data_IF_494578546853
#
_entry.id   IF_494578546853
#
_cell.length_a   1.000
_cell.length_b   1.000
_cell.length_c   1.000
_cell.angle_alpha   90.00
_cell.angle_beta   90.00
_cell.angle_gamma   90.00
#
_symmetry.space_group_name_H-M   'P 1'
#
loop_
_entity.id
_entity.type
_entity.pdbx_description
1 polymer ?
#
# COMPACT_ATOMS: atom_id res chain seq x y z
N UNK A 1 -25.24 1.40 39.07
CA UNK A 1 -24.53 1.41 37.83
C UNK A 1 -24.52 -0.26 37.61
N UNK A 2 -25.97 -0.45 36.63
CA UNK A 2 -26.54 -1.55 36.19
C UNK A 2 -25.15 -2.11 35.57
N UNK A 3 -25.01 -3.80 36.16
CA UNK A 3 -24.12 -4.82 35.07
C UNK A 3 -25.01 -4.87 34.23
N UNK A 4 -24.64 -4.65 32.73
CA UNK A 4 -25.23 -5.02 31.88
C UNK A 4 -24.91 -7.44 32.33
N UNK A 5 -26.02 -7.79 31.63
CA UNK A 5 -25.86 -9.21 31.83
C UNK A 5 -24.46 -9.71 30.65
N UNK A 6 -23.82 -10.40 30.87
CA UNK A 6 -22.65 -11.04 29.86
C UNK A 6 -23.11 -11.60 28.72
N UNK A 7 -24.34 -12.43 28.69
CA UNK A 7 -25.46 -12.45 27.66
C UNK A 7 -25.82 -11.46 26.75
N UNK A 8 -26.16 -10.59 27.41
CA UNK A 8 -26.41 -9.42 26.41
C UNK A 8 -25.25 -8.30 25.87
N UNK A 9 -24.33 -8.18 26.71
CA UNK A 9 -22.88 -8.00 26.10
C UNK A 9 -22.57 -8.56 24.93
N UNK A 10 -22.24 -9.87 25.04
CA UNK A 10 -21.95 -10.57 23.50
C UNK A 10 -22.91 -10.84 22.74
N UNK A 11 -24.42 -10.32 23.14
CA UNK A 11 -25.15 -10.46 21.99
C UNK A 11 -24.77 -9.03 21.46
N UNK A 12 -24.98 -8.29 21.62
CA UNK A 12 -24.13 -6.59 21.40
C UNK A 12 -22.99 -6.04 20.73
N UNK A 13 -22.05 -6.88 21.24
CA UNK A 13 -20.89 -6.98 20.22
C UNK A 13 -20.75 -8.20 18.86
N UNK A 14 -21.65 -9.30 18.96
CA UNK A 14 -21.87 -9.64 17.70
C UNK A 14 -22.65 -9.21 16.96
N UNK A 15 -23.98 -8.27 16.68
CA UNK A 15 -24.77 -7.91 16.05
C UNK A 15 -23.69 -6.61 15.86
N UNK A 16 -23.28 -6.32 16.03
CA UNK A 16 -21.94 -4.63 16.19
C UNK A 16 -21.17 -5.23 15.00
N UNK A 17 -20.24 -6.44 15.38
CA UNK A 17 -19.46 -6.86 14.39
C UNK A 17 -20.31 -7.78 13.05
N UNK A 18 -21.07 -8.29 13.18
CA UNK A 18 -22.02 -8.33 12.08
C UNK A 18 -22.04 -7.22 11.08
N UNK A 19 -23.09 -6.11 11.64
CA UNK A 19 -23.19 -4.60 10.75
C UNK A 19 -21.87 -4.26 10.40
N UNK A 20 -21.21 -4.11 11.44
CA UNK A 20 -19.52 -4.37 10.99
C UNK A 20 -19.13 -4.70 9.33
N UNK A 21 -19.73 -6.10 9.64
CA UNK A 21 -18.54 -6.88 8.25
C UNK A 21 -19.59 -6.44 6.96
N UNK A 22 -20.73 -6.69 7.25
CA UNK A 22 -21.84 -5.82 6.47
C UNK A 22 -20.87 -4.44 5.61
N UNK A 23 -20.87 -3.41 6.28
CA UNK A 23 -20.54 -2.29 5.66
C UNK A 23 -18.89 -2.15 5.38
N UNK A 24 -18.65 -3.67 5.95
CA UNK A 24 -17.54 -3.53 5.47
C UNK A 24 -17.05 -4.21 3.86
N UNK A 25 -18.30 -4.58 3.55
CA UNK A 25 -18.45 -5.40 2.23
C UNK A 25 -18.09 -4.11 1.26
N UNK A 26 -17.12 -3.94 0.60
CA UNK A 26 -16.63 -3.57 -0.36
C UNK A 26 -16.42 -4.59 -1.39
N UNK A 27 -16.40 -3.99 -2.62
CA UNK A 27 -16.06 -5.31 -4.19
C UNK A 27 -15.12 -5.29 -4.14
N UNK A 28 -14.52 -6.66 -4.63
CA UNK A 28 -13.25 -6.96 -4.65
C UNK A 28 -12.48 -5.44 -5.57
N UNK A 29 -12.95 -5.50 -7.17
CA UNK A 29 -12.64 -4.41 -7.54
C UNK A 29 -12.99 -3.12 -7.26
N UNK A 30 -13.25 -2.45 -6.15
CA UNK A 30 -13.10 -1.29 -5.51
C UNK A 30 -12.42 -1.32 -4.35
N UNK A 31 -11.21 -2.23 -4.49
CA UNK A 31 -10.61 -2.57 -3.32
C UNK A 31 -8.91 -2.33 -3.87
N UNK A 32 -8.63 -1.46 -4.97
CA UNK A 32 -7.44 -1.17 -5.58
C UNK A 32 -7.00 -0.64 -5.73
N UNK A 33 -5.53 -0.35 -4.60
CA UNK A 33 -4.53 1.12 -4.63
C UNK A 33 -3.25 1.02 -5.91
N UNK A 34 -3.67 1.71 -6.74
CA UNK A 34 -2.55 1.55 -8.19
C UNK A 34 -1.63 2.64 -7.42
N UNK A 35 -0.32 2.86 -7.50
CA UNK A 35 0.62 3.55 -7.04
C UNK A 35 1.58 2.89 -8.37
N UNK A 36 2.48 4.32 -8.38
CA UNK A 36 3.68 4.07 -9.34
C UNK A 36 4.93 5.51 -9.04
N UNK A 37 4.20 6.44 -9.21
CA UNK A 37 5.00 7.62 -9.68
C UNK A 37 4.99 7.94 -7.77
N UNK A 38 6.58 8.00 -7.60
CA UNK A 38 7.11 8.35 -6.16
C UNK A 38 6.82 10.13 -5.54
N UNK A 39 6.55 11.17 -6.05
CA UNK A 39 5.73 11.92 -6.06
C UNK A 39 4.02 11.42 -5.61
N UNK A 40 3.64 10.66 -6.25
CA UNK A 40 1.76 10.37 -6.09
C UNK A 40 1.48 9.79 -4.76
N UNK A 41 0.30 9.89 -3.92
CA UNK A 41 0.16 9.09 -3.28
C UNK A 41 0.05 7.78 -3.25
N UNK A 42 0.61 7.10 -2.17
CA UNK A 42 1.24 5.43 -1.87
C UNK A 42 2.66 5.23 -2.80
N UNK A 43 3.41 6.36 -3.04
CA UNK A 43 4.24 6.59 -4.00
C UNK A 43 5.95 5.91 -3.26
N UNK A 44 5.78 6.14 -1.75
CA UNK A 44 6.45 4.91 -1.16
C UNK A 44 6.99 3.86 -1.39
N UNK A 45 5.96 3.26 -1.94
CA UNK A 45 5.89 1.45 -2.44
C UNK A 45 7.20 1.03 -4.03
N UNK A 46 6.65 2.56 -4.18
CA UNK A 46 7.38 2.32 -5.54
C UNK A 46 9.28 1.47 -5.14
N UNK A 47 9.85 1.35 -6.16
CA UNK A 47 11.01 0.82 -5.80
C UNK A 47 12.17 1.97 -6.10
N UNK A 48 11.56 2.79 -7.01
CA UNK A 48 12.57 4.28 -7.21
C UNK A 48 12.05 5.30 -5.75
N UNK A 49 11.47 5.11 -4.82
CA UNK A 49 11.48 5.80 -3.91
C UNK A 49 12.68 6.12 -3.16
N UNK A 50 12.99 7.92 -2.80
CA UNK A 50 14.66 7.50 -2.73
C UNK A 50 14.30 7.16 -0.59
N UNK A 51 14.31 5.79 0.14
CA UNK A 51 13.79 5.94 0.99
C UNK A 51 15.47 4.62 1.45
N UNK A 52 16.78 4.82 1.91
CA UNK A 52 17.69 4.17 1.95
C UNK A 52 17.16 2.91 2.92
N UNK A 53 18.06 2.10 2.18
CA UNK A 53 18.13 0.70 3.27
C UNK A 53 19.22 -0.01 3.32
N UNK A 54 19.55 -0.77 4.57
CA UNK A 54 20.48 -1.20 5.17
C UNK A 54 20.36 -2.32 4.85
N UNK A 55 21.46 -3.64 4.17
CA UNK A 55 21.20 -5.15 3.48
C UNK A 55 22.64 -5.26 3.77
N UNK A 56 22.71 -6.29 4.73
CA UNK A 56 24.88 -6.98 4.85
C UNK A 56 25.35 -5.28 4.95
N UNK A 57 25.55 -4.90 6.11
CA UNK A 57 26.00 -3.58 5.64
C UNK A 57 26.18 -2.83 4.87
N UNK A 58 25.26 -2.81 3.71
CA UNK A 58 25.88 -1.64 2.42
C UNK A 58 24.33 -0.86 2.59
N UNK A 59 24.53 0.33 2.46
CA UNK A 59 23.49 1.31 2.42
C UNK A 59 23.16 1.38 0.91
N UNK A 60 21.86 1.06 0.66
CA UNK A 60 21.32 1.20 -0.59
C UNK A 60 20.17 1.85 -0.36
N UNK A 61 20.72 3.56 -1.96
CA UNK A 61 19.76 4.65 -1.81
C UNK A 61 18.43 4.21 -2.12
N UNK A 62 18.17 3.23 -2.85
CA UNK A 62 16.81 2.71 -3.24
C UNK A 62 16.46 1.29 -3.67
N UNK A 63 15.47 0.57 -3.16
CA UNK A 63 15.30 -0.66 -3.49
C UNK A 63 15.76 -0.97 -5.19
N UNK A 64 15.47 -0.38 -5.58
CA UNK A 64 15.77 -0.41 -7.10
C UNK A 64 17.54 -0.41 -7.51
N UNK A 65 18.38 0.04 -6.49
CA UNK A 65 19.94 0.16 -6.28
C UNK A 65 20.18 -1.41 -6.43
N UNK A 66 19.90 -1.74 -4.90
CA UNK A 66 19.54 -2.86 -4.29
C UNK A 66 19.45 -4.28 -5.47
N UNK A 67 18.36 -4.02 -6.16
CA UNK A 67 17.76 -4.70 -7.03
C UNK A 67 18.55 -5.12 -8.47
N UNK A 68 18.93 -4.18 -8.71
CA UNK A 68 20.08 -3.72 -9.94
C UNK A 68 21.24 -3.93 -9.64
N UNK A 69 22.03 -4.26 -8.55
CA UNK A 69 23.30 -4.85 -8.14
C UNK A 69 23.49 -6.21 -8.09
N UNK A 70 21.89 -6.59 -7.37
CA UNK A 70 22.35 -8.27 -6.99
C UNK A 70 22.00 -9.09 -8.61
N UNK A 71 21.98 -8.30 -9.37
CA UNK A 71 22.03 -9.20 -10.75
C UNK A 71 23.55 -10.01 -10.81
N UNK A 72 24.88 -8.74 -10.19
CA UNK A 72 26.30 -8.87 -10.49
C UNK A 72 27.21 -9.04 -9.49
N UNK A 73 26.15 -9.96 -8.24
CA UNK A 73 26.80 -9.76 -7.07
C UNK A 73 28.02 -10.79 -6.94
N UNK A 74 28.96 -10.26 -6.42
CA UNK A 74 30.34 -10.36 -6.07
C UNK A 74 31.29 -9.78 -6.92
N UNK A 75 31.00 -9.57 -8.33
CA UNK A 75 31.38 -8.23 -9.33
C UNK A 75 31.67 -7.08 -8.70
N UNK A 76 32.85 -6.18 -9.42
CA UNK A 76 32.70 -4.71 -9.38
C UNK A 76 31.64 -3.88 -9.71
N UNK A 77 30.62 -4.47 -10.57
CA UNK A 77 29.27 -3.82 -11.28
C UNK A 77 28.52 -3.88 -10.06
N UNK A 78 28.75 -4.69 -9.20
CA UNK A 78 27.61 -4.50 -7.80
C UNK A 78 27.82 -2.93 -7.04
N UNK A 79 28.84 -3.09 -6.62
CA UNK A 79 29.21 -1.31 -5.56
C UNK A 79 28.90 -0.43 -7.07
N UNK A 80 29.08 -0.59 -8.39
CA UNK A 80 29.17 0.37 -9.40
C UNK A 80 27.71 1.06 -9.53
N UNK A 81 26.65 -0.10 -9.42
CA UNK A 81 25.47 0.44 -9.03
C UNK A 81 24.71 0.45 -8.16
N UNK A 82 25.61 0.52 -6.95
CA UNK A 82 25.30 0.66 -5.75
C UNK A 82 25.08 2.24 -5.95
N UNK A 83 26.49 2.82 -5.99
CA UNK A 83 27.22 4.05 -6.02
C UNK A 83 26.38 5.00 -7.26
N UNK A 84 25.49 4.39 -8.09
CA UNK A 84 25.02 5.31 -9.07
C UNK A 84 24.36 6.71 -8.34
N UNK A 85 24.18 7.21 -9.01
CA UNK A 85 23.21 8.91 -8.43
C UNK A 85 21.93 8.43 -8.12
N UNK A 86 21.00 8.10 -8.88
CA UNK A 86 19.35 7.99 -9.05
C UNK A 86 19.33 6.29 -9.58
N UNK A 87 18.05 6.43 -8.55
CA UNK A 87 17.51 5.05 -9.29
C UNK A 87 17.20 4.61 -10.85
N UNK A 88 17.04 5.40 -11.84
CA UNK A 88 17.12 5.51 -13.35
C UNK A 88 18.15 5.09 -13.87
N UNK A 89 19.48 5.61 -12.96
CA UNK A 89 20.47 5.50 -13.48
C UNK A 89 20.93 4.14 -13.04
N UNK A 90 20.63 3.83 -11.65
CA UNK A 90 21.04 2.60 -11.47
C UNK A 90 20.28 1.51 -12.49
N UNK A 91 18.96 1.41 -12.61
CA UNK A 91 18.28 0.74 -13.75
C UNK A 91 18.76 0.80 -14.90
N UNK A 92 19.53 1.42 -15.41
CA UNK A 92 19.93 1.56 -16.83
C UNK A 92 21.17 1.04 -16.78
N UNK A 93 22.03 0.96 -15.73
CA UNK A 93 23.25 0.24 -16.04
C UNK A 93 22.85 -1.45 -15.41
N UNK A 94 21.59 -1.72 -14.35
CA UNK A 94 21.91 -2.82 -14.23
C UNK A 94 20.70 -3.43 -15.71
N UNK A 95 19.99 -3.02 -16.40
CA UNK A 95 19.54 -3.84 -17.96
C UNK A 95 20.46 -3.68 -18.98
N UNK A 96 22.26 -3.60 -18.48
CA UNK A 96 23.13 -3.45 -19.69
C UNK A 96 23.08 -4.80 -19.57
N UNK A 97 22.77 -5.22 -21.33
CA UNK A 97 22.84 -6.88 -21.27
C UNK A 97 24.53 -7.77 -22.08
N UNK A 98 25.43 -6.55 -21.55
CA UNK A 98 26.55 -6.68 -22.37
C UNK A 98 26.79 -7.26 -20.94
N UNK A 99 26.65 -7.33 -19.53
CA UNK A 99 27.30 -7.84 -18.42
C UNK A 99 26.70 -9.44 -18.27
N UNK A 100 27.45 -9.75 -17.93
CA UNK A 100 26.93 -11.49 -17.57
C UNK A 100 26.41 -11.43 -16.22
N UNK A 101 25.02 -11.82 -16.03
CA UNK A 101 24.07 -11.72 -15.06
C UNK A 101 24.42 -13.13 -14.32
N UNK A 102 23.68 -13.06 -13.22
CA UNK A 102 24.17 -14.37 -12.11
C UNK A 102 22.98 -15.61 -12.51
N UNK A 103 23.38 -16.41 -13.10
CA UNK A 103 22.83 -17.70 -13.51
C UNK A 103 21.47 -18.18 -13.05
N UNK A 104 20.99 -17.71 -11.76
CA UNK A 104 19.90 -18.30 -11.21
C UNK A 104 18.91 -16.34 -10.89
N UNK A 105 19.37 -15.77 -12.11
CA UNK A 105 18.54 -14.43 -11.33
C UNK A 105 16.67 -14.49 -11.83
N UNK A 106 16.62 -15.56 -12.47
CA UNK A 106 15.30 -15.78 -12.83
C UNK A 106 14.47 -15.87 -11.49
N UNK A 107 15.27 -17.08 -10.94
CA UNK A 107 14.44 -17.65 -9.86
C UNK A 107 14.59 -17.18 -8.80
N UNK A 108 15.75 -16.10 -8.57
CA UNK A 108 16.22 -15.23 -7.07
C UNK A 108 15.73 -14.07 -7.57
N UNK A 109 15.31 -13.42 -8.54
CA UNK A 109 14.35 -11.97 -8.52
C UNK A 109 14.00 -11.54 -7.64
N UNK A 110 12.49 -12.27 -7.77
CA UNK A 110 11.48 -12.45 -6.48
C UNK A 110 11.66 -12.19 -5.01
N UNK A 111 12.94 -13.02 -4.21
CA UNK A 111 12.99 -13.01 -3.45
C UNK A 111 13.97 -11.98 -2.80
N UNK A 112 14.71 -11.26 -3.78
CA UNK A 112 15.68 -10.07 -3.68
C UNK A 112 14.93 -8.96 -3.69
N UNK A 113 13.66 -9.12 -4.52
CA UNK A 113 12.17 -7.85 -4.32
C UNK A 113 11.87 -7.81 -3.16
N UNK A 114 11.55 -9.23 -2.33
CA UNK A 114 10.73 -9.36 -0.89
C UNK A 114 11.82 -8.97 -0.13
N UNK A 115 13.54 -9.21 -0.19
CA UNK A 115 13.97 -8.96 0.45
C UNK A 115 13.94 -7.38 0.77
N UNK A 116 14.22 -6.34 -0.40
CA UNK A 116 14.17 -5.19 -0.27
C UNK A 116 13.20 -4.33 0.38
N UNK A 117 11.82 -5.13 0.11
CA UNK A 117 10.38 -4.68 0.77
C UNK A 117 10.48 -4.79 2.37
N UNK A 118 10.84 -5.94 2.62
CA UNK A 118 11.03 -5.83 3.79
C UNK A 118 11.95 -5.43 5.02
N UNK A 119 13.19 -5.01 4.16
CA UNK A 119 14.35 -3.95 4.72
C UNK A 119 13.07 -2.60 4.61
N UNK A 120 12.89 -2.51 3.62
CA UNK A 120 11.74 -1.12 3.63
C UNK A 120 11.05 -0.54 4.71
N UNK A 121 10.54 -1.85 5.07
CA UNK A 121 9.43 -1.66 5.51
C UNK A 121 9.72 -1.74 7.42
N UNK A 122 10.89 -2.91 7.37
CA UNK A 122 11.14 -2.07 8.83
C UNK A 122 12.32 -1.55 9.30
N UNK A 123 12.87 -0.52 8.21
CA UNK A 123 13.73 0.56 8.51
C UNK A 123 12.72 1.59 8.72
N UNK A 124 11.60 1.64 7.52
CA UNK A 124 11.28 2.86 7.63
C UNK A 124 9.53 2.79 8.02
N UNK A 125 9.62 3.23 9.66
CA UNK A 125 8.22 2.91 10.25
C UNK A 125 7.15 3.37 9.43
N UNK A 126 7.28 4.58 8.91
CA UNK A 126 6.17 5.49 7.92
C UNK A 126 5.70 4.53 6.60
N UNK A 127 6.80 4.04 6.42
CA UNK A 127 6.11 2.77 5.14
C UNK A 127 5.45 2.07 5.74
N UNK A 128 5.49 1.51 6.78
CA UNK A 128 4.91 0.20 7.55
C UNK A 128 3.51 0.36 8.46
N UNK A 129 3.64 1.92 8.25
CA UNK A 129 2.11 2.52 8.88
C UNK A 129 1.69 2.54 7.49
N UNK A 130 1.87 3.41 6.68
CA UNK A 130 0.98 2.96 4.98
C UNK A 130 0.53 1.75 4.67
N UNK A 131 1.84 0.75 4.84
CA UNK A 131 1.56 -0.21 4.11
C UNK A 131 0.67 -1.01 5.08
N UNK A 132 0.47 -1.19 6.43
CA UNK A 132 -0.67 -1.52 6.71
C UNK A 132 -2.05 -0.46 7.24
N UNK A 133 -2.20 0.48 6.41
CA UNK A 133 -3.42 1.14 6.25
C UNK A 133 -4.02 0.89 5.08
N UNK A 134 -3.09 0.01 4.44
CA UNK A 134 -4.24 -0.25 2.84
C UNK A 134 -5.10 -1.58 3.34
N UNK A 135 -5.05 -2.05 4.14
CA UNK A 135 -5.92 -3.47 4.70
C UNK A 135 -5.72 -4.43 4.64
N UNK A 136 -6.80 -5.40 3.72
CA UNK A 136 -7.11 -6.32 2.51
C UNK A 136 -7.11 -5.54 1.09
N UNK A 137 -6.86 -4.27 0.54
CA UNK A 137 -6.66 -3.84 -0.42
C UNK A 137 -5.84 -4.22 -1.22
N UNK A 138 -5.91 -4.35 -2.48
CA UNK A 138 -5.06 -5.12 -3.93
C UNK A 138 -4.26 -4.02 -4.42
N UNK A 139 -2.81 -4.02 -4.10
CA UNK A 139 -1.91 -3.41 -3.89
C UNK A 139 -1.38 -3.70 -5.94
N UNK A 140 -1.65 -2.34 -6.78
CA UNK A 140 -0.97 -2.59 -8.21
C UNK A 140 -0.06 -1.47 -8.43
N UNK A 141 1.14 -2.14 -8.64
CA UNK A 141 1.86 -0.69 -9.50
C UNK A 141 1.44 -1.51 -11.10
N UNK A 142 1.15 0.41 -10.87
CA UNK A 142 0.28 0.62 -12.31
C UNK A 142 1.01 1.11 -13.55
N UNK A 143 1.82 0.68 -14.33
CA UNK A 143 2.83 1.02 -15.04
C UNK A 143 2.68 -0.08 -16.50
N UNK A 144 2.37 0.50 -17.77
CA UNK A 144 2.49 -0.03 -19.18
C UNK A 144 3.95 -0.21 -19.21
N UNK A 145 4.96 0.10 -18.91
CA UNK A 145 6.61 -0.34 -19.14
C UNK A 145 7.19 -1.52 -18.09
N UNK A 146 6.49 -1.97 -17.63
CA UNK A 146 6.22 -3.63 -17.09
C UNK A 146 5.53 -4.70 -16.77
N UNK A 147 5.46 -5.63 -17.50
CA UNK A 147 4.27 -6.65 -17.64
C UNK A 147 4.74 -7.45 -16.09
N UNK A 148 5.92 -7.82 -15.97
CA UNK A 148 6.34 -8.73 -14.67
C UNK A 148 6.19 -8.01 -13.13
N UNK A 149 6.78 -6.81 -12.94
CA UNK A 149 6.50 -6.02 -11.90
C UNK A 149 4.95 -5.25 -11.71
N UNK A 150 4.66 -4.81 -12.46
CA UNK A 150 4.18 -4.34 -12.42
C UNK A 150 2.51 -4.61 -13.56
N UNK A 151 1.13 -4.17 -14.00
CA UNK A 151 0.13 -4.29 -14.47
C UNK A 151 -0.16 -4.24 -16.66
N UNK A 152 1.04 -4.20 -16.39
CA UNK A 152 1.16 -3.11 -18.05
C UNK A 152 0.38 -2.75 -18.47
N UNK A 153 -0.31 -2.19 -17.38
CA UNK A 153 -1.24 -0.95 -18.02
C UNK A 153 -2.68 -0.95 -17.72
N UNK A 154 -2.73 -2.46 -18.41
CA UNK A 154 -4.21 -2.64 -18.81
C UNK A 154 -4.91 -3.74 -17.68
N UNK A 155 -4.30 -4.21 -16.82
CA UNK A 155 -3.87 -5.22 -15.67
C UNK A 155 -4.18 -6.28 -16.65
N UNK A 156 -3.43 -7.01 -17.51
CA UNK A 156 -2.47 -8.17 -18.01
C UNK A 156 -1.11 -8.62 -17.23
N UNK A 157 -0.90 -7.63 -16.78
CA UNK A 157 0.76 -8.01 -15.99
C UNK A 157 0.66 -8.09 -15.02
N UNK A 158 1.63 -9.29 -14.66
CA UNK A 158 1.53 -9.83 -13.23
C UNK A 158 1.60 -9.39 -11.96
N UNK A 159 2.03 -8.04 -11.72
CA UNK A 159 1.88 -7.15 -10.24
C UNK A 159 2.41 -7.64 -9.15
N UNK A 160 3.55 -8.82 -10.10
CA UNK A 160 4.44 -8.96 -8.85
C UNK A 160 5.00 -8.58 -7.60
N UNK A 161 5.42 -6.94 -7.64
CA UNK A 161 5.84 -6.35 -6.90
C UNK A 161 4.38 -5.94 -5.88
N UNK A 162 3.06 -5.30 -6.42
CA UNK A 162 2.14 -5.21 -5.57
C UNK A 162 1.53 -6.79 -4.49
N UNK A 163 1.86 -8.30 -5.40
CA UNK A 163 1.58 -9.14 -4.97
C UNK A 163 2.88 -9.18 -3.43
N UNK A 164 4.22 -9.00 -3.49
CA UNK A 164 5.24 -8.96 -2.73
C UNK A 164 4.82 -8.06 -1.61
N UNK A 165 4.20 -6.89 -1.65
CA UNK A 165 3.77 -6.04 -0.52
C UNK A 165 2.61 -6.42 -0.28
N UNK A 166 1.89 -6.72 -0.27
CA UNK A 166 0.53 -7.54 -0.26
C UNK A 166 1.19 -8.71 1.61
N UNK A 167 2.55 -9.76 0.62
CA UNK A 167 2.97 -11.02 1.16
C UNK A 167 3.37 -10.31 2.69
N UNK A 168 3.88 -9.15 2.49
CA UNK A 168 5.42 -8.25 3.58
C UNK A 168 4.03 -7.56 4.67
N UNK A 169 2.96 -7.23 3.98
CA UNK A 169 1.45 -6.24 4.65
C UNK A 169 1.22 -7.63 5.65
N UNK A 170 1.05 -8.83 4.93
CA UNK A 170 0.08 -9.90 5.91
C UNK A 170 1.32 -10.54 7.00
N UNK A 171 2.30 -10.17 6.94
CA UNK A 171 3.74 -10.98 7.78
C UNK A 171 3.74 -9.53 9.24
N UNK A 172 3.45 -8.61 9.07
CA UNK A 172 3.46 -7.84 10.21
C UNK A 172 2.48 -7.58 11.18
N UNK A 173 3.48 -7.44 11.82
CA UNK A 173 2.64 -7.68 13.87
C UNK A 173 1.65 -6.50 13.64
N UNK A 174 0.00 -6.98 14.33
CA UNK A 174 -0.71 -5.82 14.48
C UNK A 174 -1.39 -5.39 13.03
N UNK A 175 -1.27 -6.62 11.80
CA UNK A 175 -1.79 -5.95 10.59
C UNK A 175 -3.38 -6.44 10.78
N UNK A 176 -4.17 -5.82 10.50
CA UNK A 176 -5.81 -6.05 10.19
C UNK A 176 -6.10 -5.97 8.77
N UNK A 177 -7.10 -6.26 8.47
CA UNK A 177 -7.53 -6.18 7.37
C UNK A 177 -8.55 -5.52 6.95
N UNK A 178 -8.86 -4.75 7.73
CA UNK A 178 -9.99 -3.79 7.65
C UNK A 178 -9.60 -2.72 6.71
N UNK A 179 -10.15 -2.12 5.54
CA UNK A 179 -10.32 -0.70 5.13
C UNK A 179 -11.43 -0.09 5.02
N UNK A 180 -12.05 1.15 4.93
CA UNK A 180 -12.60 1.85 4.83
C UNK A 180 -12.48 2.03 3.49
N UNK A 181 -13.72 2.49 2.77
CA UNK A 181 -13.58 3.50 1.32
C UNK A 181 -14.35 5.30 2.15
N UNK A 182 -13.41 6.36 1.63
CA UNK A 182 -14.59 7.26 1.76
C UNK A 182 -15.79 7.25 1.34
N UNK A 183 -16.66 7.92 2.46
CA UNK A 183 -18.24 8.09 1.96
C UNK A 183 -18.73 8.35 0.13
N UNK A 184 -18.03 8.96 -0.09
CA UNK A 184 -18.45 9.45 -1.61
C UNK A 184 -18.08 8.18 -2.70
N UNK A 185 -17.53 7.33 -2.16
CA UNK A 185 -17.24 6.41 -3.06
C UNK A 185 -18.15 5.26 -2.92
N UNK A 186 -18.48 5.09 -1.42
CA UNK A 186 -19.28 4.07 -0.91
C UNK A 186 -20.75 4.24 -1.18
N UNK A 187 -21.23 5.59 -0.99
CA UNK A 187 -22.48 6.34 -0.92
C UNK A 187 -22.98 7.38 -2.19
N UNK A 188 -21.91 6.99 -3.70
CA UNK A 188 -22.13 8.11 -4.61
C UNK A 188 -23.60 8.98 -5.04
N UNK A 189 -24.63 8.29 -4.52
CA UNK A 189 -25.52 8.87 -5.34
C UNK A 189 -26.38 9.66 -3.65
N UNK A 190 -26.05 9.83 -2.28
CA UNK A 190 -25.86 10.97 -1.54
C UNK A 190 -25.06 12.18 -1.05
N UNK A 191 -26.03 12.84 -1.44
CA UNK A 191 -25.48 14.46 -1.33
C UNK A 191 -24.99 14.46 0.46
N UNK A 192 -23.65 15.03 0.62
CA UNK A 192 -22.88 15.25 1.74
C UNK A 192 -24.43 15.92 3.16
N UNK A 193 -25.10 16.53 2.41
CA UNK A 193 -25.85 17.27 3.60
C UNK A 193 -26.82 16.27 3.68
N UNK A 194 -27.39 15.34 2.69
CA UNK A 194 -28.62 14.60 2.94
C UNK A 194 -28.56 14.13 4.34
N UNK A 195 -30.41 13.89 4.87
CA UNK A 195 -30.61 12.67 6.01
C UNK A 195 -29.80 12.02 6.26
N UNK A 196 -29.38 10.92 5.36
CA UNK A 196 -28.95 9.60 4.88
C UNK A 196 -27.45 9.91 5.95
N UNK A 197 -26.55 11.35 6.12
CA UNK A 197 -25.57 11.09 6.82
C UNK A 197 -25.80 11.42 8.49
N UNK A 198 -26.88 11.64 8.72
CA UNK A 198 -27.70 11.99 9.95
C UNK A 198 -28.42 10.63 11.19
N UNK A 199 -28.49 9.53 10.22
CA UNK A 199 -29.85 8.95 10.53
C UNK A 199 -29.25 7.22 9.90
N UNK A 200 -29.34 6.44 10.94
CA UNK A 200 -29.66 4.86 10.35
C UNK A 200 -27.98 4.40 9.30
N UNK A 201 -28.06 4.04 8.29
CA UNK A 201 -27.07 3.23 7.71
C UNK A 201 -25.44 4.41 7.48
N UNK A 202 -26.13 5.38 6.85
CA UNK A 202 -25.09 6.26 7.22
C UNK A 202 -24.03 7.41 8.17
N UNK A 203 -25.08 7.37 9.10
CA UNK A 203 -24.39 8.02 9.87
C UNK A 203 -23.76 6.67 10.33
N UNK A 204 -24.02 5.28 10.78
CA UNK A 204 -23.69 4.36 11.31
C UNK A 204 -21.89 3.99 10.36
N UNK A 205 -22.16 4.35 9.26
CA UNK A 205 -20.94 4.36 8.46
C UNK A 205 -19.88 5.00 8.52
N UNK A 206 -20.29 6.52 8.72
CA UNK A 206 -19.56 7.68 9.33
C UNK A 206 -18.64 7.59 10.36
N UNK A 207 -19.60 6.48 11.37
CA UNK A 207 -19.03 6.77 12.74
C UNK A 207 -17.88 5.30 12.92
N UNK A 208 -18.01 4.80 11.79
CA UNK A 208 -16.73 3.49 11.82
C UNK A 208 -15.46 4.01 11.19
N UNK A 209 -16.00 4.89 9.59
CA UNK A 209 -15.44 5.22 9.25
C UNK A 209 -14.26 6.34 9.86
N UNK A 210 -14.46 6.86 10.89
CA UNK A 210 -14.03 7.77 11.59
C UNK A 210 -13.26 7.14 12.87
N UNK A 211 -13.77 6.12 13.50
CA UNK A 211 -12.97 5.68 14.35
C UNK A 211 -11.56 4.96 13.79
N UNK A 212 -12.10 4.07 12.85
CA UNK A 212 -10.85 3.73 11.99
C UNK A 212 -9.72 4.42 11.66
N UNK A 213 -10.40 5.59 10.73
CA UNK A 213 -10.00 6.93 10.60
C UNK A 213 -8.49 7.53 11.92
N UNK A 214 -9.32 7.34 12.75
CA UNK A 214 -8.25 8.01 14.10
C UNK A 214 -7.23 6.74 14.43
N UNK A 215 -7.60 5.61 14.17
CA UNK A 215 -6.56 4.60 14.67
C UNK A 215 -5.46 4.93 13.16
N UNK A 216 -5.43 5.35 12.44
CA UNK A 216 -4.59 5.56 11.35
C UNK A 216 -2.98 6.64 11.80
N UNK A 217 -1.71 6.60 11.65
CA UNK A 217 -0.98 7.11 11.67
C UNK A 217 -0.99 8.67 10.61
N UNK A 218 -0.21 9.76 10.86
CA UNK A 218 -0.76 10.80 10.34
C UNK A 218 -0.14 10.85 8.84
N UNK A 219 0.73 9.91 8.54
CA UNK A 219 1.59 9.80 6.86
C UNK A 219 0.10 8.72 6.47
N UNK A 220 0.10 7.62 7.19
CA UNK A 220 -0.77 6.93 6.46
C UNK A 220 -2.49 7.47 6.00
N UNK A 221 -2.84 8.77 6.72
CA UNK A 221 -3.85 9.80 6.24
C UNK A 221 -3.50 10.44 5.59
N UNK A 222 -2.58 10.37 5.51
CA UNK A 222 -2.27 12.10 4.78
C UNK A 222 -2.31 10.99 2.84
N UNK A 223 -1.41 10.09 3.01
CA UNK A 223 -1.94 9.21 1.77
C UNK A 223 -3.25 8.58 0.87
N UNK A 224 -3.36 7.87 1.95
CA UNK A 224 -4.93 8.16 2.08
C UNK A 224 -5.72 8.97 1.60
N UNK A 225 -5.95 10.31 1.91
CA UNK A 225 -6.90 11.46 2.21
C UNK A 225 -6.49 12.10 0.64
N UNK A 226 -5.02 12.03 0.11
CA UNK A 226 -4.40 12.80 -1.26
C UNK A 226 -4.84 11.72 -2.16
N UNK A 227 -4.79 9.91 -1.94
CA UNK A 227 -5.45 9.21 -2.89
C UNK A 227 -6.96 8.75 -3.13
N UNK A 228 -7.74 9.31 -2.17
CA UNK A 228 -9.28 9.23 -2.36
C UNK A 228 -9.57 10.63 -2.37
N UNK A 229 -9.12 11.63 -3.06
CA UNK A 229 -9.28 13.17 -2.99
C UNK A 229 -11.37 13.51 -2.53
N UNK A 230 -12.05 13.59 -2.46
CA UNK A 230 -13.21 14.60 -2.62
C UNK A 230 -13.57 15.40 -3.75
N UNK A 231 -14.33 14.48 -4.17
CA UNK A 231 -15.71 15.31 -5.64
C UNK A 231 -15.49 16.83 -5.11
N UNK A 232 -15.93 17.50 -6.19
CA UNK A 232 -16.16 19.21 -6.01
C UNK A 232 -17.58 19.49 -5.24
N UNK A 233 -18.29 18.82 -5.36
CA UNK A 233 -19.71 18.63 -4.62
C UNK A 233 -19.58 18.12 -3.09
N UNK A 234 -18.56 17.73 -2.94
CA UNK A 234 -18.25 17.43 -1.04
C UNK A 234 -17.24 18.23 -0.72
N UNK A 235 -16.44 19.18 -1.65
CA UNK A 235 -15.40 20.18 -0.94
C UNK A 235 -16.26 21.44 -0.38
N UNK A 236 -17.44 21.25 -0.70
CA UNK A 236 -18.35 23.10 -0.65
C UNK A 236 -18.56 22.82 1.13
N UNK A 237 -17.23 22.70 2.13
CA UNK A 237 -18.28 23.31 3.19
C UNK A 237 -18.96 24.58 2.95
N UNK A 238 -20.17 25.08 3.36
CA UNK A 238 -20.89 26.04 2.79
C UNK A 238 -20.31 27.53 2.79
N UNK A 239 -20.61 28.51 1.46
CA UNK A 239 -20.46 30.04 2.05
C UNK A 239 -21.67 30.39 2.86
#
# INVERSE_FOLDING_TARGET
MDHIPEELKNHWERVIAERRRELLQIKPEERIIRFYETNKPYGCFSNFARLPIEIEEKVWPTSEHYFQAMKFVGTEHEEFIRLAPTAMEAARLGRDRTRPLRRDWEDCKVSIIKEAVRAKVQQHQEVKQILMSTGNCILVEHTSNDSFWGDNGDGTGRNMLGQTLMEVRSEQEGYSPEFFLPQWLVYPEHHPYSMFWRMGTGETYLMYLWEWRKGLSKEALREYDAYFAPPADWNRAEE
#
